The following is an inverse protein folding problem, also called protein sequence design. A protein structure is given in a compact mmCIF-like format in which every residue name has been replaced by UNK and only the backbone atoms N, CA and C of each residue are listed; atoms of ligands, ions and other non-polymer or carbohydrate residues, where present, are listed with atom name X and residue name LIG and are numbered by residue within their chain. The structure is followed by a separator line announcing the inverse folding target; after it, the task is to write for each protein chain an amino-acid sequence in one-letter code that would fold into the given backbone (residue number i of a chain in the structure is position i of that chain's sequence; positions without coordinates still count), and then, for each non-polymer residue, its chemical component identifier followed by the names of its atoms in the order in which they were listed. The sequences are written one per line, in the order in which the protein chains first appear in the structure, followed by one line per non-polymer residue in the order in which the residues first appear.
data_IF_463058132085
#
_entry.id   IF_463058132085
#
_cell.length_a   1.000
_cell.length_b   1.000
_cell.length_c   1.000
_cell.angle_alpha   90.00
_cell.angle_beta   90.00
_cell.angle_gamma   90.00
#
_symmetry.space_group_name_H-M   'P 1'
#
loop_
_entity.id
_entity.type
_entity.pdbx_description
1 polymer ?
#
# COMPACT_ATOMS: atom_id res chain seq x y z
N UNK A 1 -15.97 -5.20 8.30
CA UNK A 1 -15.20 -6.43 7.90
C UNK A 1 -13.49 -5.26 8.01
N UNK A 2 -12.27 -6.23 8.19
CA UNK A 2 -11.31 -5.24 8.31
C UNK A 2 -10.29 -6.56 7.90
N UNK A 3 -8.90 -5.75 7.02
CA UNK A 3 -8.26 -6.32 6.40
C UNK A 3 -6.49 -6.06 6.61
N UNK A 4 -5.98 -6.49 6.86
CA UNK A 4 -4.32 -6.28 6.65
C UNK A 4 -3.80 -6.47 5.74
N UNK A 5 -3.53 -6.07 4.96
CA UNK A 5 -2.66 -6.29 4.03
C UNK A 5 -0.61 -6.28 3.74
N UNK A 6 0.25 -7.58 3.65
CA UNK A 6 1.17 -6.96 3.88
C UNK A 6 1.86 -6.93 2.68
N UNK A 7 2.65 -5.76 2.54
CA UNK A 7 3.45 -5.26 0.94
C UNK A 7 5.34 -4.63 1.80
N UNK A 8 5.60 -5.96 2.07
CA UNK A 8 7.28 -5.87 3.26
C UNK A 8 7.98 -5.28 2.40
N UNK A 9 8.22 -5.68 1.10
CA UNK A 9 9.41 -5.35 -0.02
C UNK A 9 9.20 -3.85 -0.20
N UNK A 10 8.28 -2.94 -0.76
CA UNK A 10 8.33 -1.79 -1.01
C UNK A 10 6.80 -1.42 -0.92
N UNK A 11 6.56 -0.13 -0.84
CA UNK A 11 5.83 0.62 -0.21
C UNK A 11 4.65 0.96 -1.31
N UNK A 12 3.40 1.32 -1.07
CA UNK A 12 2.05 1.22 -2.29
C UNK A 12 2.40 2.79 -2.24
N UNK A 13 3.06 3.71 -0.97
CA UNK A 13 2.97 4.99 -1.40
C UNK A 13 4.84 5.37 -2.21
N UNK A 14 5.18 4.37 -2.55
CA UNK A 14 6.74 4.52 -3.39
C UNK A 14 5.99 5.40 -4.58
N UNK A 15 6.64 5.97 -5.80
CA UNK A 15 6.73 6.20 -6.23
C UNK A 15 6.72 5.08 -7.62
N UNK A 16 5.91 4.80 -8.55
CA UNK A 16 6.18 3.29 -9.38
C UNK A 16 6.67 3.91 -10.26
N UNK A 17 7.33 2.84 -11.22
CA UNK A 17 8.40 3.42 -12.33
C UNK A 17 10.07 3.55 -11.93
N UNK A 18 10.32 3.44 -10.22
CA UNK A 18 11.49 3.26 -10.51
C UNK A 18 11.60 2.52 -9.29
N UNK A 19 12.63 1.89 -9.09
CA UNK A 19 13.77 1.08 -7.53
C UNK A 19 12.49 -0.42 -8.04
N UNK A 20 12.49 -0.40 -6.76
CA UNK A 20 11.46 -1.83 -6.68
C UNK A 20 10.39 -1.63 -6.59
N UNK A 21 9.68 -0.17 -6.92
CA UNK A 21 8.32 0.59 -6.88
C UNK A 21 7.23 0.03 -8.26
N UNK A 22 6.57 -0.78 -9.03
CA UNK A 22 5.94 -1.07 -9.95
C UNK A 22 3.84 -1.37 -9.82
N UNK A 23 3.68 -2.49 -10.38
CA UNK A 23 2.76 -3.00 -10.70
C UNK A 23 1.81 -2.90 -10.03
N UNK A 24 2.70 -3.74 -8.91
CA UNK A 24 2.36 -4.19 -7.53
C UNK A 24 1.85 -3.18 -6.89
N UNK A 25 3.02 -2.22 -6.50
CA UNK A 25 2.65 -1.06 -5.48
C UNK A 25 1.17 -0.09 -5.88
N UNK A 26 0.70 -0.25 -7.46
CA UNK A 26 -0.17 0.45 -7.98
C UNK A 26 -0.89 -0.70 -7.76
N UNK A 27 -1.63 -1.98 -7.51
CA UNK A 27 -2.33 -2.62 -7.58
C UNK A 27 -2.70 -3.08 -6.01
N UNK A 28 -2.08 -3.00 -5.03
CA UNK A 28 -2.41 -2.69 -3.75
C UNK A 28 -2.87 -1.61 -3.46
N UNK A 29 -2.21 -0.51 -3.74
CA UNK A 29 -3.06 0.69 -3.59
C UNK A 29 -4.30 0.82 -4.43
N UNK A 30 -4.79 0.73 -5.62
CA UNK A 30 -6.02 1.03 -6.40
C UNK A 30 -7.07 -0.39 -5.88
N UNK A 31 -6.13 -1.63 -5.22
CA UNK A 31 -7.34 -2.47 -4.95
C UNK A 31 -7.80 -2.21 -3.36
N UNK A 32 -6.61 -1.57 -2.38
CA UNK A 32 -7.31 -1.11 -1.25
C UNK A 32 -8.00 -0.13 -1.34
N UNK A 33 -8.09 0.43 -1.93
CA UNK A 33 -9.09 1.97 -2.08
C UNK A 33 -9.98 1.62 -2.37
N UNK A 34 -10.83 0.98 -3.59
CA UNK A 34 -11.68 0.55 -4.03
C UNK A 34 -12.64 -0.20 -2.93
N UNK A 35 -11.67 -1.28 -2.33
CA UNK A 35 -12.31 -2.16 -1.36
C UNK A 35 -12.46 -0.99 0.20
N UNK A 36 -12.01 0.16 0.45
CA UNK A 36 -12.24 0.90 0.82
C UNK A 36 -13.48 2.18 1.06
N UNK A 37 -13.65 2.35 -0.81
CA UNK A 37 -15.34 2.78 -1.10
C UNK A 37 -16.15 1.81 -1.04
N UNK A 38 -15.67 0.43 -0.36
CA UNK A 38 -17.10 -0.45 -0.45
C UNK A 38 -17.63 -0.93 0.95
N UNK A 39 -16.22 0.09 2.18
CA UNK A 39 -16.92 -0.01 3.42
C UNK A 39 -15.88 -1.20 3.98
N UNK A 40 -14.94 -1.50 3.51
CA UNK A 40 -13.70 -2.38 4.17
C UNK A 40 -12.66 -1.42 4.88
N UNK A 41 -12.28 -1.86 6.14
CA UNK A 41 -11.55 -0.90 6.31
C UNK A 41 -9.99 -1.67 6.35
N UNK A 42 -9.01 -1.01 5.51
CA UNK A 42 -7.83 -1.99 5.08
C UNK A 42 -6.69 -0.67 5.77
N UNK A 43 -5.81 -1.78 6.87
CA UNK A 43 -4.97 -1.30 6.60
C UNK A 43 -3.26 -1.76 5.86
N UNK A 44 -2.77 -1.31 4.92
CA UNK A 44 -1.47 -1.65 4.59
C UNK A 44 -0.14 -1.54 5.09
N UNK A 45 0.29 -3.03 6.02
CA UNK A 45 2.01 -2.36 6.41
C UNK A 45 2.98 -2.98 5.50
N UNK A 46 3.57 -1.96 5.61
CA UNK A 46 5.09 -2.14 5.00
C UNK A 46 6.17 -1.70 5.46
N UNK A 47 7.41 -2.03 4.95
CA UNK A 47 8.13 -1.73 5.82
C UNK A 47 8.90 -0.26 5.51
N UNK A 48 9.10 0.50 6.69
CA UNK A 48 9.61 1.93 6.68
C UNK A 48 10.97 2.30 6.25
N UNK A 49 10.92 3.05 5.23
CA UNK A 49 12.40 3.32 4.77
C UNK A 49 12.72 4.94 4.53
N UNK A 50 11.30 6.00 5.35
CA UNK A 50 11.36 7.67 5.30
C UNK A 50 10.86 7.24 7.19
N UNK A 51 11.31 8.48 7.74
CA UNK A 51 10.88 8.61 9.15
C UNK A 51 9.47 9.03 8.86
N UNK A 52 8.75 9.42 8.70
CA UNK A 52 7.11 9.73 8.11
C UNK A 52 6.28 9.13 7.31
N UNK A 53 6.71 7.83 7.07
CA UNK A 53 6.12 7.11 5.55
C UNK A 53 4.55 6.54 6.44
N UNK A 54 3.78 7.18 6.07
CA UNK A 54 2.17 6.97 6.21
C UNK A 54 1.33 7.95 7.30
N UNK A 55 2.34 9.04 7.66
CA UNK A 55 1.97 10.36 8.13
C UNK A 55 0.64 10.96 7.29
#
# INVERSE_FOLDING_TARGET
MRVAMISMHTSPLQQPGTGDSGGMNVYVLSTATELARQGVAVDIFTRATRPSQGE
#
